data_IF_163821437738
#
_entry.id   IF_163821437738
#
_cell.length_a   1.000
_cell.length_b   1.000
_cell.length_c   1.000
_cell.angle_alpha   90.00
_cell.angle_beta   90.00
_cell.angle_gamma   90.00
#
_symmetry.space_group_name_H-M   'P 1'
#
loop_
_entity.id
_entity.type
_entity.pdbx_description
1 polymer ?
#
# COMPACT_ATOMS: atom_id res chain seq x y z
N UNK A 1 -6.22 4.90 -34.82
CA UNK A 1 -7.02 4.66 -33.61
C UNK A 1 -6.38 3.48 -32.67
N UNK A 2 -6.39 3.99 -31.66
CA UNK A 2 -5.39 2.87 -31.07
C UNK A 2 -6.77 2.03 -30.31
N UNK A 3 -6.59 0.48 -30.63
CA UNK A 3 -7.30 -0.31 -30.50
C UNK A 3 -7.56 -0.49 -28.74
N UNK A 4 -8.47 -0.93 -28.13
CA UNK A 4 -8.97 -1.09 -26.61
C UNK A 4 -7.46 -2.02 -25.78
N UNK A 5 -7.37 -3.24 -26.49
CA UNK A 5 -6.07 -3.71 -26.53
C UNK A 5 -4.56 -3.05 -25.87
N UNK A 6 -4.46 -2.08 -26.86
CA UNK A 6 -3.58 -1.21 -26.92
C UNK A 6 -3.42 -0.34 -25.17
N UNK A 7 -4.73 0.27 -25.24
CA UNK A 7 -5.22 1.00 -23.91
C UNK A 7 -4.98 0.32 -22.82
N UNK A 8 -5.11 -0.69 -22.90
CA UNK A 8 -5.10 -1.95 -21.52
C UNK A 8 -3.25 -1.60 -20.87
N UNK A 9 -3.17 -2.22 -22.41
CA UNK A 9 -1.46 -2.72 -22.36
C UNK A 9 -0.68 -1.33 -21.45
N UNK A 10 -0.88 -0.05 -22.55
CA UNK A 10 -0.36 1.05 -21.51
C UNK A 10 -0.58 1.21 -20.57
N UNK A 11 -1.85 1.10 -20.21
CA UNK A 11 -2.26 1.59 -18.35
C UNK A 11 -1.45 0.72 -17.83
N UNK A 12 -1.51 -0.53 -17.95
CA UNK A 12 -0.54 -1.96 -17.19
C UNK A 12 0.92 -1.12 -16.79
N UNK A 13 1.38 -1.16 -18.15
CA UNK A 13 2.68 -0.14 -18.44
C UNK A 13 2.96 1.03 -17.43
N UNK A 14 1.79 1.60 -17.35
CA UNK A 14 2.08 2.84 -16.79
C UNK A 14 2.01 2.77 -15.10
N UNK A 15 1.16 1.73 -14.85
CA UNK A 15 0.82 1.27 -13.10
C UNK A 15 2.28 0.64 -13.08
N UNK A 16 3.10 0.13 -13.68
CA UNK A 16 4.11 -1.22 -13.02
C UNK A 16 5.10 0.19 -12.92
N UNK A 17 5.59 1.33 -14.05
CA UNK A 17 6.19 1.83 -13.78
C UNK A 17 6.43 3.06 -12.52
N UNK A 18 4.83 3.30 -12.67
CA UNK A 18 4.64 4.53 -10.97
C UNK A 18 4.76 3.59 -10.06
N UNK A 19 4.72 1.77 -9.77
CA UNK A 19 5.05 1.19 -8.50
C UNK A 19 6.58 1.19 -8.10
N UNK A 20 6.92 1.09 -9.21
CA UNK A 20 8.87 1.17 -9.66
C UNK A 20 9.34 2.40 -9.50
N UNK A 21 8.97 3.92 -9.46
CA UNK A 21 9.34 5.12 -9.30
C UNK A 21 8.67 5.19 -8.08
N UNK A 22 7.80 4.81 -6.98
CA UNK A 22 7.27 4.55 -5.92
C UNK A 22 8.40 4.25 -4.72
N UNK A 23 8.34 2.90 -4.99
CA UNK A 23 9.81 1.99 -4.40
C UNK A 23 10.89 2.58 -4.80
N UNK A 24 11.11 2.74 -5.74
CA UNK A 24 12.65 3.73 -5.72
C UNK A 24 12.87 4.81 -5.16
N UNK A 25 12.01 5.96 -5.09
CA UNK A 25 11.94 6.59 -4.26
C UNK A 25 12.15 6.34 -2.86
N UNK A 26 10.88 5.31 -2.30
CA UNK A 26 11.26 5.22 -0.90
C UNK A 26 12.54 4.76 -0.65
N UNK A 27 12.73 3.47 -1.61
CA UNK A 27 14.10 3.02 -1.05
C UNK A 27 15.11 4.65 -1.17
N UNK A 28 15.25 4.90 -1.81
CA UNK A 28 16.26 6.29 -1.85
C UNK A 28 15.87 7.28 -0.85
N UNK A 29 15.36 7.70 -0.21
CA UNK A 29 14.91 8.03 1.15
C UNK A 29 15.23 7.30 2.57
N UNK A 30 15.12 6.37 2.69
CA UNK A 30 15.55 5.35 3.27
C UNK A 30 16.67 5.23 3.58
N UNK A 31 17.58 5.20 2.18
CA UNK A 31 19.14 5.17 2.36
C UNK A 31 19.90 6.73 2.36
N UNK A 32 19.16 7.30 2.20
CA UNK A 32 19.78 8.71 2.53
C UNK A 32 19.32 9.47 4.22
N UNK A 33 18.20 8.91 4.70
CA UNK A 33 17.81 9.45 6.00
C UNK A 33 17.90 7.99 6.81
N UNK A 34 18.73 8.07 7.47
CA UNK A 34 19.04 7.16 8.70
C UNK A 34 17.65 6.91 9.67
N UNK A 35 16.71 5.95 9.21
CA UNK A 35 15.45 6.09 9.57
C UNK A 35 16.06 4.65 10.83
N UNK A 36 15.63 4.29 12.09
CA UNK A 36 15.40 3.35 12.73
C UNK A 36 14.26 2.64 12.38
N UNK A 37 14.69 1.61 12.06
CA UNK A 37 13.75 0.37 11.50
C UNK A 37 12.80 -0.34 12.64
N UNK A 38 11.74 -0.01 13.16
CA UNK A 38 10.69 -0.46 14.34
C UNK A 38 10.15 -1.67 13.49
N UNK A 39 9.60 -3.20 14.06
CA UNK A 39 8.62 -3.55 13.17
C UNK A 39 7.56 -3.01 12.72
N UNK A 40 6.84 -1.89 13.55
CA UNK A 40 6.11 -1.47 13.05
C UNK A 40 6.24 -0.80 11.58
N UNK A 41 7.16 0.34 11.90
CA UNK A 41 7.09 0.46 9.79
C UNK A 41 7.47 -0.12 9.02
N UNK A 42 8.04 -1.63 9.50
CA UNK A 42 8.29 -2.50 8.27
C UNK A 42 6.82 -3.12 7.83
N UNK A 43 6.17 -3.60 8.85
CA UNK A 43 4.59 -4.14 8.36
C UNK A 43 3.75 -3.12 7.80
N UNK A 44 4.31 -1.42 8.20
CA UNK A 44 3.35 -0.39 7.44
C UNK A 44 3.89 -0.69 6.35
N UNK A 45 4.78 -0.55 5.99
CA UNK A 45 5.57 -0.61 4.35
C UNK A 45 5.33 -1.61 3.46
N UNK A 46 5.59 -3.05 4.02
CA UNK A 46 5.13 -3.86 3.05
C UNK A 46 3.40 -4.11 3.04
N UNK A 47 2.67 -3.45 3.98
CA UNK A 47 1.10 -2.81 3.61
C UNK A 47 1.19 -2.01 2.59
N UNK A 48 1.89 -0.77 3.22
CA UNK A 48 1.92 0.00 1.91
C UNK A 48 2.17 -0.27 0.19
N UNK A 49 2.74 -1.24 0.37
CA UNK A 49 3.40 -1.79 -1.28
C UNK A 49 2.08 -2.81 -1.63
N UNK A 50 1.84 -3.75 -0.67
CA UNK A 50 1.39 -4.63 -1.43
C UNK A 50 -0.25 -4.44 -1.94
N UNK A 51 -0.74 -2.69 -0.69
CA UNK A 51 -2.32 -2.17 -1.55
C UNK A 51 -1.51 -1.77 -2.68
N UNK A 52 -0.56 -1.05 -3.05
CA UNK A 52 -0.67 0.10 -4.27
C UNK A 52 -1.04 -1.19 -5.36
N UNK A 53 0.28 -2.49 -5.04
CA UNK A 53 0.46 -3.56 -5.90
C UNK A 53 -1.08 -3.48 -6.53
N UNK A 54 -1.89 -3.96 -5.58
CA UNK A 54 -3.27 -4.72 -5.88
C UNK A 54 -3.91 -3.72 -6.58
N UNK A 55 -3.97 -2.22 -6.09
CA UNK A 55 -4.67 -0.86 -6.83
C UNK A 55 -3.85 -0.77 -8.29
N UNK A 56 -2.70 -0.79 -8.23
CA UNK A 56 -2.27 -0.18 -9.76
C UNK A 56 -2.01 -1.59 -11.19
N UNK A 57 -2.01 -2.66 -10.23
CA UNK A 57 -2.06 -3.79 -11.63
C UNK A 57 -3.33 -4.20 -11.65
N UNK A 58 -3.67 -4.04 -13.07
CA UNK A 58 -4.65 -4.63 -13.71
C UNK A 58 -4.07 -5.71 -13.83
N UNK A 59 -5.38 -6.69 -13.65
CA UNK A 59 -5.03 -8.06 -14.17
C UNK A 59 -4.25 -9.02 -12.87
N UNK A 60 -4.02 -8.33 -12.01
CA UNK A 60 -3.37 -9.20 -10.88
C UNK A 60 -5.03 -10.09 -10.47
N UNK A 61 -4.46 -11.73 -10.13
CA UNK A 61 -5.67 -12.32 -9.42
C UNK A 61 -5.62 -12.16 -8.64
N UNK A 62 -7.45 -12.56 -7.87
CA UNK A 62 -7.70 -11.92 -6.71
C UNK A 62 -6.66 -12.83 -5.60
N UNK A 63 -6.00 -13.53 -5.97
CA UNK A 63 -5.40 -14.45 -4.93
C UNK A 63 -4.32 -13.04 -4.20
N UNK A 64 -3.33 -12.35 -4.61
CA UNK A 64 -2.42 -11.45 -4.08
C UNK A 64 -3.34 -10.31 -3.18
N UNK A 65 -4.82 -10.27 -3.42
CA UNK A 65 -5.44 -9.64 -2.42
C UNK A 65 -5.25 -10.12 -0.81
N UNK A 66 -5.01 -11.45 -0.93
CA UNK A 66 -5.19 -12.02 0.26
C UNK A 66 -3.85 -11.61 1.84
N UNK A 67 -2.88 -11.40 0.83
CA UNK A 67 -1.49 -10.72 1.34
C UNK A 67 -1.76 -9.60 2.01
N UNK A 68 -2.61 -8.53 1.53
CA UNK A 68 -2.63 -7.31 1.59
C UNK A 68 -4.14 -7.35 3.20
N UNK A 69 -4.98 -8.63 2.87
CA UNK A 69 -6.00 -9.01 3.90
C UNK A 69 -5.13 -8.84 5.49
N UNK A 70 -4.32 -9.67 5.19
CA UNK A 70 -3.43 -10.63 6.93
C UNK A 70 -2.43 -9.60 6.74
N UNK A 71 -2.32 -8.55 5.93
CA UNK A 71 -1.02 -7.18 6.87
C UNK A 71 -2.23 -6.49 7.68
N UNK A 72 -3.44 -6.10 6.58
CA UNK A 72 -4.02 -5.31 7.40
C UNK A 72 -4.17 -5.62 9.03
N UNK A 73 -4.63 -6.62 9.08
CA UNK A 73 -5.21 -7.35 10.39
C UNK A 73 -3.69 -7.52 11.16
N UNK A 74 -2.51 -7.36 11.07
CA UNK A 74 -1.23 -7.47 11.49
C UNK A 74 -1.49 -6.12 11.63
N UNK A 75 -1.60 -5.10 11.07
CA UNK A 75 -1.24 -3.43 11.32
C UNK A 75 -2.66 -3.17 12.33
N UNK A 76 -3.35 -3.76 12.57
CA UNK A 76 -4.49 -3.21 13.43
C UNK A 76 -4.27 -3.66 14.67
N UNK A 77 -3.40 -5.15 14.93
CA UNK A 77 -3.19 -5.58 16.20
C UNK A 77 -1.67 -3.98 16.71
N UNK A 78 -0.94 -3.50 15.66
CA UNK A 78 -0.03 -2.38 16.11
C UNK A 78 -0.78 -1.39 15.95
N UNK A 79 -1.95 -1.15 15.75
CA UNK A 79 -2.61 0.10 15.71
C UNK A 79 -3.96 -0.01 16.05
N UNK A 80 -4.22 -0.13 17.40
CA UNK A 80 -6.06 -0.57 17.69
C UNK A 80 -6.83 0.70 17.75
N UNK A 81 -6.15 1.80 17.17
CA UNK A 81 -6.94 2.85 16.95
C UNK A 81 -7.01 3.00 15.61
N UNK A 82 -6.79 1.93 14.92
CA UNK A 82 -7.17 1.88 13.16
C UNK A 82 -7.80 0.73 12.56
N UNK A 83 -8.67 -0.05 13.86
CA UNK A 83 -9.17 -1.12 13.58
C UNK A 83 -10.22 -1.04 12.74
N UNK A 84 -10.89 -0.45 12.18
CA UNK A 84 -11.50 0.48 10.96
C UNK A 84 -10.90 -0.43 9.90
N UNK A 85 -9.49 0.17 9.07
CA UNK A 85 -8.94 -0.42 8.20
C UNK A 85 -8.87 -1.80 7.63
N UNK A 86 -8.61 -2.82 8.36
CA UNK A 86 -8.81 -4.50 7.88
C UNK A 86 -10.35 -4.59 7.94
N UNK A 87 -11.23 -3.96 8.76
CA UNK A 87 -12.35 -4.36 8.44
C UNK A 87 -13.13 -3.92 7.11
N UNK A 88 -12.65 -2.88 6.82
CA UNK A 88 -12.94 -1.73 5.41
C UNK A 88 -12.57 -3.06 4.43
N UNK A 89 -10.88 -3.11 4.57
CA UNK A 89 -10.35 -3.88 3.57
C UNK A 89 -10.74 -5.37 3.41
N UNK A 90 -11.11 -5.78 4.43
CA UNK A 90 -11.56 -7.52 4.25
C UNK A 90 -13.08 -7.42 3.37
N UNK A 91 -13.61 -6.45 3.69
CA UNK A 91 -15.09 -6.11 3.02
C UNK A 91 -15.06 -5.99 1.50
N UNK A 92 -13.88 -4.80 1.30
CA UNK A 92 -13.65 -4.95 -0.27
C UNK A 92 -13.55 -6.00 -1.18
N UNK A 93 -12.18 -6.73 -0.44
CA UNK A 93 -12.21 -7.91 -0.68
C UNK A 93 -13.20 -9.17 -1.40
N UNK A 94 -14.23 -8.93 -0.17
CA UNK A 94 -14.69 -10.15 -0.18
C UNK A 94 -16.37 -10.20 -0.82
N UNK A 95 -16.49 -8.03 -1.43
CA UNK A 95 -17.44 -8.39 -2.37
C UNK A 95 -16.58 -8.28 -3.66
N UNK A 96 -15.31 -8.04 -3.76
CA UNK A 96 -14.72 -8.54 -5.23
C UNK A 96 -14.61 -9.71 -5.70
N UNK A 97 -14.76 -10.67 -4.20
CA UNK A 97 -14.74 -11.99 -4.59
C UNK A 97 -16.26 -12.89 -4.84
N UNK A 98 -17.23 -11.80 -4.17
CA UNK A 98 -18.95 -12.51 -4.49
C UNK A 98 -18.94 -11.56 -6.01
N UNK A 99 -18.52 -10.68 -6.10
CA UNK A 99 -18.97 -10.49 -7.66
C UNK A 99 -18.29 -11.59 -8.73
N UNK A 100 -17.16 -11.69 -8.42
CA UNK A 100 -16.79 -12.90 -9.11
C UNK A 100 -17.05 -13.99 -9.41
N UNK A 101 -17.81 -14.43 -8.26
CA UNK A 101 -18.82 -15.94 -8.45
C UNK A 101 -19.97 -15.56 -8.98
N UNK A 102 -20.83 -14.30 -8.37
CA UNK A 102 -22.37 -14.25 -9.23
C UNK A 102 -22.40 -13.79 -10.40
N UNK A 103 -21.06 -13.10 -10.47
CA UNK A 103 -21.09 -11.75 -11.88
C UNK A 103 -22.01 -10.89 -11.85
N UNK A 104 -22.95 -10.39 -10.81
CA UNK A 104 -23.83 -9.29 -10.50
C UNK A 104 -22.87 -8.46 -9.59
N UNK A 105 -23.13 -7.32 -9.79
CA UNK A 105 -22.53 -5.76 -9.19
C UNK A 105 -23.25 -5.13 -8.59
N UNK A 106 -23.89 -5.24 -7.42
CA UNK A 106 -24.41 -4.09 -6.38
C UNK A 106 -24.22 -3.11 -6.51
N UNK A 107 -23.48 -2.81 -6.57
CA UNK A 107 -22.66 -1.43 -6.72
C UNK A 107 -21.26 -1.31 -7.69
N UNK A 108 -21.62 -0.27 -7.79
CA UNK A 108 -20.53 0.36 -9.11
C UNK A 108 -19.18 -0.19 -8.42
N UNK A 109 -18.13 -0.35 -9.63
CA UNK A 109 -16.74 -0.80 -8.98
C UNK A 109 -15.68 0.58 -8.69
N UNK A 110 -16.59 1.57 -9.28
CA UNK A 110 -16.22 3.19 -8.98
C UNK A 110 -16.15 3.02 -7.54
N UNK A 111 -16.75 2.78 -6.64
CA UNK A 111 -16.58 2.87 -5.50
C UNK A 111 -15.93 2.19 -4.42
N UNK A 112 -15.68 1.16 -4.79
CA UNK A 112 -15.05 0.57 -4.21
C UNK A 112 -13.23 0.59 -4.41
N UNK A 113 -13.04 1.29 -5.65
CA UNK A 113 -11.69 1.99 -6.10
C UNK A 113 -11.19 3.32 -5.04
N UNK A 114 -12.30 4.09 -4.80
CA UNK A 114 -12.51 5.30 -4.05
C UNK A 114 -12.16 4.98 -2.64
N UNK A 115 -12.48 3.60 -2.17
CA UNK A 115 -12.53 3.48 -0.64
C UNK A 115 -11.20 2.61 -0.91
N UNK A 116 -10.49 1.77 -1.84
CA UNK A 116 -9.53 1.47 -1.45
C UNK A 116 -8.36 2.44 -1.28
N UNK A 117 -8.33 3.40 -2.10
CA UNK A 117 -7.84 4.63 -2.28
C UNK A 117 -7.31 5.66 -1.21
N UNK A 118 -8.71 5.51 -0.43
CA UNK A 118 -9.03 6.00 0.93
C UNK A 118 -7.86 5.42 1.99
N UNK A 119 -8.26 4.29 2.17
CA UNK A 119 -7.32 3.18 2.54
C UNK A 119 -5.81 2.84 2.77
N UNK A 120 -5.17 3.22 1.28
CA UNK A 120 -4.20 3.14 1.01
C UNK A 120 -3.14 4.80 1.53
N UNK A 121 -4.65 5.51 1.29
CA UNK A 121 -4.36 7.06 1.66
C UNK A 121 -3.90 7.15 3.00
N UNK A 122 -4.73 6.69 3.87
CA UNK A 122 -4.67 6.37 5.44
C UNK A 122 -3.21 5.64 6.17
N UNK A 123 -2.88 4.38 4.85
CA UNK A 123 -1.65 3.75 5.73
C UNK A 123 -0.56 4.62 5.10
N UNK A 124 -0.53 5.10 3.81
CA UNK A 124 0.72 6.15 3.61
C UNK A 124 0.76 7.13 4.70
N UNK A 125 -0.11 8.15 5.12
CA UNK A 125 -0.42 9.18 6.23
C UNK A 125 0.49 8.40 7.38
N UNK A 126 -0.15 7.26 8.02
CA UNK A 126 0.69 6.49 8.81
C UNK A 126 1.93 6.73 9.21
N UNK A 127 2.33 5.86 7.79
CA UNK A 127 3.97 5.35 7.09
C UNK A 127 4.75 6.76 7.25
N UNK A 128 4.51 7.73 6.69
CA UNK A 128 4.97 8.56 6.63
C UNK A 128 4.79 9.33 7.68
N UNK A 129 3.79 9.65 8.78
CA UNK A 129 4.50 10.23 9.90
C UNK A 129 5.39 9.45 11.06
N UNK A 130 5.34 8.26 11.04
CA UNK A 130 5.99 6.75 11.82
C UNK A 130 7.65 7.51 11.20
N UNK A 131 7.83 7.56 9.67
CA UNK A 131 8.88 7.54 9.67
C UNK A 131 10.02 8.99 10.16
N UNK A 132 8.57 10.27 10.09
CA UNK A 132 9.47 11.16 10.36
C UNK A 132 9.59 10.82 11.97
N UNK A 133 8.98 10.50 12.77
CA UNK A 133 9.09 10.46 14.36
C UNK A 133 10.26 9.55 14.60
N UNK A 134 10.84 8.30 13.51
CA UNK A 134 11.63 7.90 13.69
C UNK A 134 13.33 8.11 12.84
N UNK A 135 13.30 9.39 12.94
CA UNK A 135 14.07 10.09 12.34
C UNK A 135 15.30 10.36 13.07
N UNK A 136 16.22 9.96 13.31
CA UNK A 136 17.86 9.63 14.06
C UNK A 136 17.91 11.25 14.08
N UNK A 137 18.45 12.30 14.89
CA UNK A 137 18.73 13.55 14.62
C UNK A 137 20.42 13.38 13.75
N UNK A 138 20.32 14.11 13.36
CA UNK A 138 21.72 14.41 12.66
C UNK A 138 23.52 14.33 13.44
N UNK A 139 22.95 15.49 14.41
CA UNK A 139 23.96 15.51 15.28
C UNK A 139 24.02 14.37 16.32
N UNK A 140 23.77 13.05 16.27
CA UNK A 140 23.70 11.79 17.04
C UNK A 140 24.59 11.15 16.16
N UNK A 141 24.70 10.76 14.68
CA UNK A 141 25.46 10.44 14.19
C UNK A 141 26.90 10.47 13.85
N UNK A 142 27.39 12.60 14.09
CA UNK A 142 28.22 12.75 13.89
C UNK A 142 29.22 12.34 15.20
N UNK A 143 28.45 12.04 16.21
CA UNK A 143 28.71 11.94 17.88
C UNK A 143 29.64 10.30 17.69
N UNK A 144 29.20 9.58 16.67
CA UNK A 144 29.38 8.76 17.03
C UNK A 144 30.69 8.11 15.68
N UNK A 145 30.80 8.78 14.49
CA UNK A 145 31.78 8.99 13.81
C UNK A 145 33.43 9.39 14.21
N UNK A 146 33.05 10.08 15.68
CA UNK A 146 34.34 10.71 15.84
C UNK A 146 34.87 9.82 17.19
N UNK A 147 34.42 8.68 17.28
CA UNK A 147 35.03 8.45 18.13
C UNK A 147 35.64 6.93 17.97
#
# INVERSE_FOLDING_TARGET
IIGPEALIQVYSGLGKCLILVILMCTMYDMSRRKYRMTPRIMVEMVLFYAMITVYFLPFMHERYGYLADVLTVLYAVLRPKRFYVPMLHVLISCVSYMKFLTKESTLPMVFYAFLLLFLLATVGMDLYRDMHRERVPEELTEGEAAV
#
